data_IF_065889413745
#
_entry.id   IF_065889413745
#
_cell.length_a   1.000
_cell.length_b   1.000
_cell.length_c   1.000
_cell.angle_alpha   90.00
_cell.angle_beta   90.00
_cell.angle_gamma   90.00
#
_symmetry.space_group_name_H-M   'P 1'
#
loop_
_entity.id
_entity.type
_entity.pdbx_description
1 polymer ?
#
# COMPACT_ATOMS: atom_id res chain seq x y z
N UNK A 1 10.50 19.11 18.49
CA UNK A 1 8.90 19.34 19.61
C UNK A 1 7.96 19.22 18.43
N UNK A 2 8.52 19.97 16.96
CA UNK A 2 7.36 19.91 15.83
C UNK A 2 6.98 18.68 15.07
N UNK A 3 8.13 18.24 14.69
CA UNK A 3 8.09 16.98 13.74
C UNK A 3 6.54 15.89 15.07
N UNK A 4 6.94 15.89 16.33
CA UNK A 4 6.08 15.17 17.27
C UNK A 4 4.34 15.61 17.01
N UNK A 5 4.49 17.08 17.02
CA UNK A 5 2.61 17.81 16.92
C UNK A 5 2.46 17.61 15.38
N UNK A 6 3.41 17.20 14.29
CA UNK A 6 3.01 16.96 12.68
C UNK A 6 2.50 15.76 13.00
N UNK A 7 3.34 14.47 13.16
CA UNK A 7 2.75 13.33 13.43
C UNK A 7 1.82 13.08 14.07
N UNK A 8 1.34 13.45 15.54
CA UNK A 8 0.18 13.46 16.28
C UNK A 8 -1.45 13.97 14.98
N UNK A 9 -0.94 15.14 14.75
CA UNK A 9 -2.26 15.75 14.11
C UNK A 9 -2.54 14.87 12.73
N UNK A 10 -1.06 14.35 12.25
CA UNK A 10 -1.37 13.44 10.91
C UNK A 10 -1.63 11.61 11.40
N UNK A 11 -1.09 11.09 12.38
CA UNK A 11 -1.98 10.22 13.02
C UNK A 11 -3.54 10.41 13.58
N UNK A 12 -3.73 11.51 14.18
CA UNK A 12 -4.95 11.86 14.15
C UNK A 12 -6.00 11.99 13.23
N UNK A 13 -5.48 12.47 12.05
CA UNK A 13 -6.38 12.81 10.70
C UNK A 13 -6.32 12.04 10.03
N UNK A 14 -5.25 10.83 9.44
CA UNK A 14 -5.19 9.38 9.37
C UNK A 14 -6.47 8.51 10.01
N UNK A 15 -5.77 8.54 11.33
CA UNK A 15 -6.87 7.59 11.91
C UNK A 15 -8.37 7.76 12.24
N UNK A 16 -8.83 9.52 12.16
CA UNK A 16 -10.00 10.05 11.88
C UNK A 16 -10.67 9.53 10.23
N UNK A 17 -9.40 9.99 9.27
CA UNK A 17 -10.43 9.25 8.26
C UNK A 17 -10.71 7.78 7.69
N UNK A 18 -9.36 6.64 8.59
CA UNK A 18 -9.70 5.44 8.19
C UNK A 18 -10.85 5.41 9.06
N UNK A 19 -11.56 5.66 9.93
CA UNK A 19 -12.63 5.51 11.48
C UNK A 19 -13.71 6.24 10.14
N UNK A 20 -13.89 7.49 9.72
CA UNK A 20 -14.75 7.95 8.57
C UNK A 20 -15.28 6.75 7.69
N UNK A 21 -14.12 6.38 6.63
CA UNK A 21 -14.45 5.19 5.72
C UNK A 21 -14.67 3.86 6.14
N UNK A 22 -14.36 3.60 7.51
CA UNK A 22 -14.57 2.32 8.02
C UNK A 22 -16.67 2.69 8.38
N UNK A 23 -16.79 3.86 9.31
CA UNK A 23 -18.50 4.48 9.58
C UNK A 23 -18.97 4.54 8.34
N UNK A 24 -18.34 5.19 6.97
CA UNK A 24 -19.10 4.85 5.77
C UNK A 24 -19.60 3.60 5.11
N UNK A 25 -18.04 2.69 5.21
CA UNK A 25 -18.30 1.46 4.70
C UNK A 25 -19.55 0.61 5.25
N UNK A 26 -19.58 0.92 7.00
CA UNK A 26 -20.35 0.03 7.71
C UNK A 26 -22.06 0.67 7.57
N UNK A 27 -21.87 1.90 7.31
CA UNK A 27 -23.11 3.17 7.01
C UNK A 27 -24.05 2.72 5.29
N UNK A 28 -22.88 2.30 4.46
CA UNK A 28 -23.33 2.19 3.21
C UNK A 28 -23.84 0.47 3.32
N UNK A 29 -23.53 -0.48 4.09
CA UNK A 29 -23.42 -1.97 3.87
C UNK A 29 -24.68 -2.00 4.74
N UNK A 30 -24.76 -1.41 6.04
CA UNK A 30 -26.20 -1.86 6.08
C UNK A 30 -27.56 -0.47 5.76
N UNK A 31 -26.75 -0.21 4.79
CA UNK A 31 -27.96 0.88 3.93
C UNK A 31 -28.47 -0.31 3.16
N UNK A 32 -27.48 -0.57 2.60
CA UNK A 32 -27.56 -1.90 1.25
C UNK A 32 -28.37 -2.89 1.91
N UNK A 33 -28.13 -3.36 3.17
CA UNK A 33 -28.66 -4.35 3.89
C UNK A 33 -30.14 -4.02 4.11
N UNK A 34 -30.47 -3.16 4.34
CA UNK A 34 -32.26 -2.33 4.44
C UNK A 34 -32.42 -1.81 2.82
N UNK A 35 -32.34 -2.11 2.10
CA UNK A 35 -32.63 -1.55 0.67
C UNK A 35 -33.45 -3.23 -0.11
N UNK A 36 -34.74 -2.81 -0.23
CA UNK A 36 -36.02 -3.68 -0.54
C UNK A 36 -35.88 -3.30 -1.98
N UNK A 37 -36.09 -4.29 -2.96
CA UNK A 37 -36.12 -4.33 -4.43
C UNK A 37 -37.97 -4.43 -4.43
N UNK A 38 -38.50 -3.56 -5.62
CA UNK A 38 -39.96 -3.58 -5.75
C UNK A 38 -40.43 -5.00 -6.24
N UNK A 39 -39.11 -6.13 -6.07
CA UNK A 39 -39.06 -7.80 -6.70
C UNK A 39 -39.31 -8.46 -5.87
N UNK A 40 -38.73 -7.72 -4.59
CA UNK A 40 -38.35 -8.73 -3.34
C UNK A 40 -39.40 -8.33 -2.17
N UNK A 41 -40.59 -7.38 -2.54
CA UNK A 41 -41.56 -6.78 -1.25
C UNK A 41 -42.33 -7.62 -0.83
N UNK A 42 -42.70 -8.81 -1.82
CA UNK A 42 -43.50 -9.95 -1.29
C UNK A 42 -43.25 -10.53 -0.20
N UNK A 43 -41.91 -11.00 -0.37
CA UNK A 43 -41.01 -11.17 1.33
C UNK A 43 -41.21 -11.14 2.30
N UNK A 44 -40.83 -9.29 1.95
CA UNK A 44 -41.62 -8.74 3.43
C UNK A 44 -42.65 -8.28 3.35
N UNK A 45 -43.84 -8.35 2.66
CA UNK A 45 -45.33 -7.65 3.20
C UNK A 45 -45.48 -8.97 3.32
N UNK A 46 -45.42 -9.96 2.67
CA UNK A 46 -46.43 -11.51 2.98
C UNK A 46 -45.64 -12.46 3.77
N UNK A 47 -44.58 -12.60 3.84
CA UNK A 47 -43.84 -13.43 4.20
C UNK A 47 -43.07 -12.75 5.73
N UNK A 48 -43.12 -12.03 6.19
CA UNK A 48 -42.36 -11.31 7.44
C UNK A 48 -41.38 -10.73 7.55
N UNK A 49 -40.44 -11.98 6.38
CA UNK A 49 -39.15 -11.70 6.13
C UNK A 49 -38.07 -10.23 6.62
N UNK A 50 -37.32 -9.95 7.38
CA UNK A 50 -36.30 -8.81 7.71
C UNK A 50 -35.66 -8.72 6.45
N UNK A 51 -35.23 -7.25 6.02
CA UNK A 51 -35.14 -7.44 4.70
C UNK A 51 -33.30 -7.74 4.77
N UNK A 52 -32.68 -7.69 5.94
CA UNK A 52 -31.19 -7.80 6.28
C UNK A 52 -30.90 -8.81 5.78
N UNK A 53 -31.72 -10.41 6.51
CA UNK A 53 -32.43 -11.38 6.20
C UNK A 53 -31.79 -11.88 4.57
N UNK A 54 -33.00 -11.27 4.23
CA UNK A 54 -33.07 -11.57 2.22
C UNK A 54 -32.10 -11.27 1.56
N UNK A 55 -31.25 -9.93 2.37
CA UNK A 55 -29.67 -9.52 1.50
C UNK A 55 -28.83 -10.86 2.13
N UNK A 56 -28.62 -11.03 3.22
CA UNK A 56 -27.69 -12.10 3.40
C UNK A 56 -27.82 -13.54 3.43
N UNK A 57 -28.91 -13.77 3.00
CA UNK A 57 -29.41 -15.54 2.25
C UNK A 57 -28.67 -15.00 1.04
N UNK A 58 -28.22 -14.28 0.43
CA UNK A 58 -28.23 -14.20 -1.29
C UNK A 58 -29.88 -15.11 -1.63
N UNK A 59 -31.10 -15.08 -1.51
CA UNK A 59 -31.82 -15.86 -1.79
C UNK A 59 -32.44 -15.02 -3.40
N UNK A 60 -32.11 -15.44 -4.41
CA UNK A 60 -32.85 -15.36 -5.57
C UNK A 60 -34.51 -15.17 -5.72
N UNK A 61 -35.28 -15.54 -4.88
CA UNK A 61 -36.74 -15.87 -5.10
C UNK A 61 -37.45 -14.63 -5.79
N UNK A 62 -37.22 -14.35 -7.09
CA UNK A 62 -37.85 -13.19 -7.55
C UNK A 62 -39.08 -13.14 -7.92
N UNK A 63 -39.93 -12.57 -7.85
CA UNK A 63 -41.57 -12.78 -8.57
C UNK A 63 -41.37 -12.57 -9.98
N UNK A 64 -41.11 -13.30 -10.59
CA UNK A 64 -40.72 -13.28 -12.22
C UNK A 64 -41.18 -11.46 -12.55
N UNK A 65 -39.70 -10.98 -12.79
CA UNK A 65 -39.76 -9.62 -13.25
C UNK A 65 -38.59 -9.75 -14.24
N UNK A 66 -38.91 -9.75 -15.56
CA UNK A 66 -38.37 -10.09 -16.86
C UNK A 66 -36.87 -10.40 -16.20
N UNK A 67 -36.55 -11.30 -17.06
CA UNK A 67 -34.57 -12.00 -16.94
C UNK A 67 -33.65 -10.28 -17.50
N UNK A 68 -32.96 -10.02 -16.70
CA UNK A 68 -31.94 -9.38 -17.21
C UNK A 68 -31.40 -9.70 -18.55
N UNK A 69 -31.48 -8.50 -19.84
CA UNK A 69 -31.04 -9.23 -20.86
C UNK A 69 -30.06 -9.92 -21.21
N UNK A 70 -29.51 -10.79 -21.68
CA UNK A 70 -28.51 -11.42 -21.61
C UNK A 70 -27.25 -10.81 -22.15
N UNK A 71 -27.45 -9.87 -22.50
CA UNK A 71 -26.53 -8.96 -22.95
C UNK A 71 -25.85 -8.05 -21.82
N UNK A 72 -26.81 -7.50 -21.30
CA UNK A 72 -26.44 -6.66 -19.68
C UNK A 72 -25.75 -7.90 -18.84
N UNK A 73 -26.40 -9.30 -18.95
CA UNK A 73 -25.47 -10.11 -17.55
C UNK A 73 -23.97 -10.51 -18.07
N UNK A 74 -23.67 -10.81 -19.80
CA UNK A 74 -22.50 -10.65 -20.31
C UNK A 74 -21.54 -9.37 -19.83
N UNK A 75 -22.07 -8.16 -19.71
CA UNK A 75 -21.36 -6.89 -19.94
C UNK A 75 -21.05 -6.84 -18.36
N UNK A 76 -21.83 -7.23 -17.24
CA UNK A 76 -21.27 -7.06 -15.65
C UNK A 76 -20.11 -7.89 -15.67
N UNK A 77 -20.74 -8.96 -15.93
CA UNK A 77 -19.40 -10.08 -15.74
C UNK A 77 -18.18 -10.05 -16.46
N UNK A 78 -18.51 -9.13 -17.88
CA UNK A 78 -16.77 -9.60 -18.70
C UNK A 78 -16.19 -7.91 -17.68
N UNK A 79 -16.71 -6.77 -17.39
CA UNK A 79 -16.37 -5.49 -16.93
C UNK A 79 -15.25 -5.96 -15.49
N UNK A 80 -16.24 -6.63 -14.54
CA UNK A 80 -15.65 -6.79 -13.45
C UNK A 80 -14.51 -8.16 -13.63
N UNK A 81 -14.57 -8.87 -14.40
CA UNK A 81 -13.38 -9.71 -14.60
C UNK A 81 -12.02 -8.72 -14.44
N UNK A 82 -12.37 -7.73 -15.51
CA UNK A 82 -11.41 -6.78 -16.37
C UNK A 82 -11.17 -5.96 -14.85
N UNK A 83 -11.66 -5.56 -14.01
CA UNK A 83 -11.26 -4.97 -12.45
C UNK A 83 -11.25 -5.79 -11.61
N UNK A 84 -11.22 -6.75 -11.53
CA UNK A 84 -10.48 -8.27 -10.66
C UNK A 84 -9.34 -8.07 -10.98
N UNK A 85 -8.81 -8.31 -12.35
CA UNK A 85 -7.33 -8.84 -13.22
C UNK A 85 -6.74 -7.32 -12.61
N UNK A 86 -7.18 -6.22 -12.72
CA UNK A 86 -6.45 -4.73 -12.55
C UNK A 86 -6.25 -4.81 -11.26
N UNK A 87 -6.95 -5.38 -10.71
CA UNK A 87 -6.70 -4.91 -9.23
C UNK A 87 -5.86 -5.95 -8.39
N UNK A 88 -6.09 -7.26 -8.91
CA UNK A 88 -4.88 -7.93 -8.37
C UNK A 88 -3.51 -8.05 -9.23
N UNK A 89 -3.33 -7.67 -10.72
CA UNK A 89 -2.25 -6.85 -11.04
C UNK A 89 -1.65 -5.30 -10.41
N UNK A 90 -2.47 -4.44 -10.20
CA UNK A 90 -1.79 -3.72 -9.57
C UNK A 90 -1.08 -3.93 -7.71
N UNK A 91 -2.37 -4.71 -6.86
CA UNK A 91 -1.61 -5.73 -5.29
C UNK A 91 -0.32 -5.99 -5.94
N UNK A 92 -0.40 -7.26 -7.21
CA UNK A 92 1.08 -7.48 -6.99
C UNK A 92 2.03 -6.84 -7.75
N UNK A 93 1.83 -5.89 -8.28
CA UNK A 93 2.81 -4.88 -8.56
C UNK A 93 3.10 -3.89 -7.50
N UNK A 94 2.69 -3.54 -6.21
CA UNK A 94 2.63 -3.13 -5.70
C UNK A 94 3.36 -3.69 -4.16
N UNK A 95 2.91 -5.01 -4.01
CA UNK A 95 3.55 -6.02 -2.83
C UNK A 95 5.02 -6.23 -3.34
N UNK A 96 5.41 -6.49 -5.12
CA UNK A 96 6.46 -6.44 -5.12
C UNK A 96 7.54 -5.30 -5.23
N UNK A 97 6.80 -3.96 -5.36
CA UNK A 97 7.85 -2.49 -5.01
C UNK A 97 8.18 -2.64 -3.60
N UNK A 98 6.96 -3.12 -2.30
CA UNK A 98 6.94 -3.17 -1.32
C UNK A 98 8.26 -3.84 -0.46
N UNK A 99 8.35 -5.28 -1.20
CA UNK A 99 9.02 -6.17 -1.17
C UNK A 99 10.41 -5.87 -1.78
N UNK A 100 10.94 -5.54 -2.37
CA UNK A 100 12.07 -4.88 -2.78
C UNK A 100 12.91 -3.76 -2.25
N UNK A 101 12.22 -2.59 -1.83
CA UNK A 101 13.08 -1.92 -1.18
C UNK A 101 12.45 -1.82 0.53
N UNK A 102 13.16 -1.61 1.35
CA UNK A 102 13.07 -1.81 2.79
C UNK A 102 12.90 -0.45 3.03
N UNK A 103 11.78 -0.69 3.65
CA UNK A 103 10.70 0.76 3.65
C UNK A 103 11.55 1.74 4.29
N UNK A 104 13.02 1.36 5.13
CA UNK A 104 14.28 2.28 5.73
C UNK A 104 15.47 2.60 4.91
N UNK A 105 15.51 2.07 3.51
CA UNK A 105 16.58 2.17 3.01
C UNK A 105 16.64 3.15 1.45
N UNK A 106 17.53 3.89 1.20
CA UNK A 106 16.99 4.86 -0.28
C UNK A 106 18.29 4.14 -1.30
N UNK A 107 17.77 3.72 -2.60
CA UNK A 107 18.55 3.17 -3.28
C UNK A 107 19.35 4.28 -4.32
N UNK A 108 20.49 4.56 -4.13
CA UNK A 108 21.31 5.37 -4.73
C UNK A 108 22.34 4.81 -5.46
N UNK A 109 22.41 5.81 -6.60
CA UNK A 109 23.21 5.04 -7.67
C UNK A 109 24.21 6.59 -8.35
N UNK A 110 25.35 6.18 -7.81
CA UNK A 110 26.26 7.18 -7.61
C UNK A 110 26.38 8.05 -9.39
N UNK A 111 26.61 9.12 -9.75
CA UNK A 111 26.34 9.72 -10.75
C UNK A 111 27.57 9.27 -11.65
N UNK A 112 28.69 9.09 -11.05
CA UNK A 112 30.15 9.36 -11.74
C UNK A 112 30.76 7.49 -12.28
N UNK A 113 30.81 7.06 -10.69
CA UNK A 113 30.89 5.68 -10.88
C UNK A 113 30.29 4.45 -11.33
N UNK A 114 28.56 4.96 -11.38
CA UNK A 114 27.60 4.15 -11.82
C UNK A 114 27.54 3.20 -10.59
N UNK A 115 28.25 3.16 -9.32
CA UNK A 115 27.81 1.88 -8.60
C UNK A 115 26.46 2.51 -7.94
N UNK A 116 25.46 0.96 -7.66
CA UNK A 116 24.39 1.12 -7.23
C UNK A 116 24.13 0.58 -6.01
N UNK A 117 24.12 1.02 -4.97
CA UNK A 117 23.53 0.93 -3.42
C UNK A 117 22.43 1.29 -2.44
N UNK A 118 22.19 0.28 -1.52
CA UNK A 118 21.48 1.17 -0.54
C UNK A 118 21.67 1.75 0.40
N UNK A 119 21.40 2.77 1.10
CA UNK A 119 21.99 3.43 1.90
C UNK A 119 21.13 3.91 2.89
N UNK A 120 21.18 3.71 4.74
CA UNK A 120 20.57 5.11 5.54
C UNK A 120 21.27 5.49 6.13
N UNK A 121 20.87 6.37 7.36
CA UNK A 121 22.11 7.33 7.74
C UNK A 121 23.15 6.53 9.22
N UNK A 122 23.30 4.90 8.85
CA UNK A 122 24.17 4.63 9.99
C UNK A 122 24.77 3.62 9.47
N UNK A 123 24.28 3.41 7.95
CA UNK A 123 24.51 1.82 6.80
C UNK A 123 24.49 2.52 5.38
N UNK A 124 25.61 1.71 4.97
CA UNK A 124 25.15 1.37 3.48
C UNK A 124 25.71 0.21 2.63
N UNK A 125 24.99 -0.43 2.08
CA UNK A 125 25.22 -1.76 1.19
C UNK A 125 24.92 -2.23 0.04
N UNK A 126 25.51 -2.62 -0.66
CA UNK A 126 25.28 -2.89 -2.09
C UNK A 126 23.97 -3.82 -2.18
N UNK A 127 23.27 -4.00 -3.58
CA UNK A 127 21.74 -4.43 -4.03
C UNK A 127 22.07 -5.45 -5.04
N UNK A 128 21.82 -6.72 -5.23
CA UNK A 128 20.49 -6.84 -4.15
C UNK A 128 21.48 -7.60 -2.39
N UNK A 129 20.00 -7.74 -1.75
CA UNK A 129 20.76 -8.36 -0.26
C UNK A 129 22.04 -9.31 -0.41
N UNK A 130 22.79 -9.19 -0.58
CA UNK A 130 24.44 -10.03 -0.85
C UNK A 130 24.96 -9.69 0.05
N UNK A 131 25.69 -10.50 0.67
CA UNK A 131 26.97 -9.91 2.18
C UNK A 131 27.76 -9.59 1.27
N UNK A 132 27.88 -8.83 0.49
CA UNK A 132 29.01 -8.51 -0.41
C UNK A 132 29.85 -7.36 0.49
N UNK A 133 29.07 -6.47 0.60
CA UNK A 133 29.89 -5.30 1.92
C UNK A 133 29.28 -4.49 2.21
N UNK A 134 29.54 -4.43 3.16
CA UNK A 134 28.99 -3.27 4.43
C UNK A 134 29.71 -1.80 4.46
N UNK A 135 28.94 -0.90 4.96
CA UNK A 135 29.81 0.49 5.37
C UNK A 135 29.66 0.98 6.26
N UNK A 136 30.19 0.78 7.68
CA UNK A 136 29.41 1.45 8.67
C UNK A 136 29.91 2.60 9.15
N UNK A 137 29.90 3.62 9.75
CA UNK A 137 30.89 4.65 10.40
C UNK A 137 32.19 4.45 10.81
N UNK A 138 32.22 3.49 11.06
CA UNK A 138 33.14 2.47 11.78
C UNK A 138 33.91 1.89 10.91
N UNK A 139 33.70 1.45 9.70
CA UNK A 139 34.12 1.02 8.62
C UNK A 139 34.84 1.94 7.44
N UNK A 140 34.29 3.53 8.03
CA UNK A 140 34.94 4.56 7.03
C UNK A 140 35.70 5.15 7.71
N UNK A 141 36.18 5.03 8.98
CA UNK A 141 37.22 5.54 10.17
C UNK A 141 38.31 4.77 9.83
N UNK A 142 38.05 3.32 9.76
CA UNK A 142 39.06 2.18 9.82
C UNK A 142 39.50 2.08 8.04
N UNK A 143 40.33 2.58 7.83
CA UNK A 143 41.27 2.80 6.41
C UNK A 143 41.19 1.47 5.73
N UNK A 144 41.86 0.17 6.63
CA UNK A 144 42.48 -0.69 6.33
C UNK A 144 41.09 -1.95 6.05
N UNK A 145 40.12 -1.12 6.85
CA UNK A 145 38.89 -2.17 6.18
C UNK A 145 37.67 -1.46 5.21
N UNK A 146 37.70 -0.34 5.13
CA UNK A 146 37.39 0.27 3.86
C UNK A 146 38.08 0.08 2.59
N UNK A 147 39.28 -0.35 2.67
CA UNK A 147 40.40 -0.89 1.63
C UNK A 147 39.96 -2.31 1.24
N UNK A 148 39.56 -2.96 2.05
CA UNK A 148 39.27 -4.51 2.02
C UNK A 148 38.09 -4.57 0.89
N UNK A 149 37.20 -3.51 0.87
CA UNK A 149 36.14 -3.58 -0.26
C UNK A 149 36.62 -3.22 -2.08
N UNK A 150 37.43 -4.31 -2.64
CA UNK A 150 37.31 -4.05 -3.59
C UNK A 150 36.20 -3.88 -5.12
N UNK A 151 35.22 -4.09 -4.35
CA UNK A 151 33.85 -4.00 -5.24
C UNK A 151 33.51 -2.70 -5.64
N UNK A 152 33.91 -1.77 -4.99
CA UNK A 152 33.55 -0.70 -5.09
C UNK A 152 34.77 0.50 -5.83
N UNK A 153 34.25 1.57 -6.52
CA UNK A 153 35.62 2.19 -6.71
C UNK A 153 35.40 3.14 -5.52
N UNK A 154 36.30 3.84 -5.36
CA UNK A 154 37.01 4.96 -4.16
C UNK A 154 35.94 6.20 -4.14
N UNK A 155 35.31 6.78 -5.40
CA UNK A 155 35.02 7.92 -5.20
C UNK A 155 33.39 7.76 -4.18
N UNK A 156 32.64 6.16 -4.66
CA UNK A 156 31.61 5.87 -4.18
C UNK A 156 32.06 5.80 -3.15
N UNK A 157 32.93 4.89 -2.37
CA UNK A 157 33.40 5.09 -0.57
C UNK A 157 33.65 6.01 -0.32
N UNK A 158 33.78 7.08 -0.43
CA UNK A 158 34.21 8.84 0.08
C UNK A 158 33.06 9.25 -0.37
N UNK A 159 31.77 9.02 -1.17
CA UNK A 159 30.50 9.70 -1.52
C UNK A 159 30.07 8.59 -0.11
N UNK A 160 30.12 7.47 0.02
CA UNK A 160 28.82 6.92 1.28
C UNK A 160 29.88 7.66 2.48
N UNK A 161 31.05 7.56 2.90
CA UNK A 161 31.38 7.75 4.12
C UNK A 161 31.43 9.30 4.00
N UNK A 162 31.36 10.48 3.57
CA UNK A 162 30.39 11.66 3.60
C UNK A 162 29.44 11.48 4.23
N UNK A 163 28.27 10.70 3.45
CA UNK A 163 26.95 10.69 3.97
C UNK A 163 27.07 10.30 5.69
N UNK A 164 27.96 9.49 6.00
CA UNK A 164 27.92 8.75 6.83
C UNK A 164 28.70 9.75 8.39
N UNK A 165 29.37 10.03 7.89
CA UNK A 165 30.29 11.06 8.99
C UNK A 165 29.89 12.54 9.12
N UNK A 166 29.28 12.94 8.42
CA UNK A 166 29.04 14.45 8.24
C UNK A 166 27.87 14.65 8.93
N UNK A 167 27.70 15.03 9.83
CA UNK A 167 26.17 15.23 10.40
C UNK A 167 25.22 16.18 9.77
N UNK A 168 25.55 16.79 9.23
CA UNK A 168 24.42 17.53 8.00
C UNK A 168 23.54 16.40 7.02
N UNK A 169 24.65 16.18 6.28
CA UNK A 169 24.55 15.61 5.29
C UNK A 169 23.98 13.84 5.60
N UNK A 170 24.51 13.78 7.13
CA UNK A 170 23.61 12.09 7.69
C UNK A 170 22.01 13.21 8.28
N UNK A 171 21.76 13.95 8.70
CA UNK A 171 20.56 15.04 8.85
C UNK A 171 19.80 15.19 8.06
N UNK A 172 20.09 15.04 6.59
CA UNK A 172 19.80 15.22 5.41
C UNK A 172 19.12 13.95 4.56
N UNK A 173 20.06 13.08 4.96
CA UNK A 173 19.87 11.66 4.53
C UNK A 173 18.81 11.11 5.41
N UNK A 174 18.68 10.98 6.30
CA UNK A 174 17.70 10.75 7.76
C UNK A 174 16.49 11.62 7.49
N UNK A 175 16.14 13.04 7.37
CA UNK A 175 15.08 13.47 6.81
C UNK A 175 14.02 13.09 5.19
N UNK A 176 15.34 12.65 4.16
CA UNK A 176 14.96 11.97 3.19
C UNK A 176 14.46 10.48 3.26
N UNK A 177 15.38 9.64 4.19
CA UNK A 177 14.76 8.43 4.63
C UNK A 177 13.42 8.13 5.68
N UNK A 178 13.44 9.36 6.51
CA UNK A 178 12.17 9.12 7.14
C UNK A 178 11.12 9.42 6.34
N UNK A 179 11.15 10.44 5.36
CA UNK A 179 9.96 11.10 4.42
C UNK A 179 9.71 9.92 3.37
N UNK A 180 10.15 8.98 2.53
CA UNK A 180 9.68 7.59 2.36
C UNK A 180 9.19 7.25 3.02
N UNK A 181 9.56 6.31 4.29
CA UNK A 181 9.19 5.74 5.01
C UNK A 181 7.58 6.27 5.42
N UNK A 182 7.58 7.36 5.90
CA UNK A 182 6.57 8.03 6.52
C UNK A 182 5.57 7.77 4.88
N UNK A 183 5.64 8.06 3.81
CA UNK A 183 5.27 7.58 2.43
C UNK A 183 4.70 6.64 2.05
N UNK A 184 5.44 6.31 1.99
CA UNK A 184 5.21 4.39 1.90
C UNK A 184 3.92 3.89 2.82
N UNK A 185 4.39 4.51 4.86
CA UNK A 185 3.26 3.93 5.51
C UNK A 185 1.71 4.09 5.39
N UNK A 186 2.08 5.25 4.94
CA UNK A 186 0.23 5.89 4.76
C UNK A 186 0.32 5.58 3.40
N UNK A 187 0.76 5.70 2.16
CA UNK A 187 0.36 4.65 0.80
C UNK A 187 -0.08 3.63 0.79
N UNK A 188 0.87 2.99 1.62
CA UNK A 188 -0.10 1.54 1.85
C UNK A 188 -0.91 0.93 2.36
N UNK A 189 -1.77 1.77 3.44
CA UNK A 189 -3.36 1.07 3.47
C UNK A 189 -4.10 2.09 2.95
N UNK A 190 -3.97 2.98 2.09
CA UNK A 190 -4.81 3.56 1.36
C UNK A 190 -4.85 2.84 -0.05
N UNK A 191 -3.91 2.37 -0.69
CA UNK A 191 -3.75 1.75 -1.99
C UNK A 191 -4.65 0.48 -1.31
N UNK A 192 -4.40 -0.31 -0.56
CA UNK A 192 -4.72 -1.62 0.37
C UNK A 192 -6.47 -1.21 0.46
N UNK A 193 -6.63 -0.43 0.77
CA UNK A 193 -8.04 -0.14 1.21
C UNK A 193 -9.10 0.06 0.30
N UNK A 194 -8.00 0.48 -0.55
CA UNK A 194 -8.55 1.25 -2.63
C UNK A 194 -9.11 -0.05 -3.04
N UNK A 195 -8.14 -1.38 -2.77
CA UNK A 195 -8.13 -2.62 -3.50
C UNK A 195 -9.52 -3.46 -2.66
N UNK A 196 -9.55 -3.26 -1.34
CA UNK A 196 -10.63 -4.01 -0.71
C UNK A 196 -12.00 -3.05 -1.40
N UNK A 197 -12.07 -2.06 -0.95
CA UNK A 197 -13.19 -0.96 -1.26
C UNK A 197 -13.93 -1.81 -3.02
N UNK A 198 -12.75 -1.70 -3.79
CA UNK A 198 -13.16 -2.16 -5.35
C UNK A 198 -14.06 -3.66 -5.01
N UNK A 199 -12.99 -4.63 -4.84
CA UNK A 199 -13.47 -5.47 -4.15
C UNK A 199 -14.94 -5.96 -3.75
N UNK A 200 -15.24 -5.04 -2.76
CA UNK A 200 -16.47 -5.11 -1.75
C UNK A 200 -17.58 -4.58 -2.53
N UNK A 201 -17.07 -3.69 -3.85
CA UNK A 201 -18.43 -3.15 -4.48
C UNK A 201 -18.52 -4.18 -5.59
N UNK A 202 -17.70 -5.27 -6.21
CA UNK A 202 -18.11 -6.20 -6.98
C UNK A 202 -18.90 -7.29 -6.37
N UNK A 203 -18.73 -7.56 -4.97
CA UNK A 203 -19.21 -8.76 -4.30
C UNK A 203 -20.40 -8.39 -4.33
N UNK A 204 -21.31 -6.72 -3.87
CA UNK A 204 -22.17 -6.31 -3.53
C UNK A 204 -22.99 -6.12 -5.25
N UNK A 205 -22.92 -6.11 -6.64
CA UNK A 205 -23.37 -6.22 -7.41
C UNK A 205 -23.18 -7.76 -8.17
N UNK A 206 -22.68 -8.70 -7.72
CA UNK A 206 -23.23 -9.69 -8.12
C UNK A 206 -23.95 -11.12 -7.55
#
# INVERSE_FOLDING_TARGET
>A
MEIDKINTFLATAIGGLIFKWLIGGISAFWSWLNTSYPEEDFLISKIGISKPIIRLSLCKYKLSTKPHIKKHKIFIVSFGIAVIMTSAFCFYKFTYFIAKEPVNWFEITHRETKDSFWMKPEHAQNIPYTSEWNITPDVCVDKSQLDKIASIQQATKDFICSYLLIPEKKEELAKTTDKNKFTIMIATPIIYLSILFIFMIWIAMF
#
